data_IF_249601164958
#
_entry.id   IF_249601164958
#
_cell.length_a   1.000
_cell.length_b   1.000
_cell.length_c   1.000
_cell.angle_alpha   90.00
_cell.angle_beta   90.00
_cell.angle_gamma   90.00
#
_symmetry.space_group_name_H-M   'P 1'
#
loop_
_entity.id
_entity.type
_entity.pdbx_description
1 polymer ?
#
# COMPACT_ATOMS: atom_id res chain seq x y z
N UNK A 1 1.59 14.42 14.76
CA UNK A 1 2.05 14.47 13.42
C UNK A 1 3.15 13.10 12.75
N UNK A 2 2.53 12.68 11.43
CA UNK A 2 3.33 11.35 11.25
C UNK A 2 4.75 11.62 10.58
N UNK A 3 6.05 11.16 10.70
CA UNK A 3 7.14 11.44 10.08
C UNK A 3 7.22 11.26 8.79
N UNK A 4 6.97 12.21 7.71
CA UNK A 4 7.45 11.96 6.53
C UNK A 4 8.87 10.65 5.87
N UNK A 5 9.84 11.23 6.40
CA UNK A 5 10.74 10.26 6.65
C UNK A 5 10.13 8.61 7.20
N UNK A 6 9.29 8.25 8.27
CA UNK A 6 8.63 7.04 8.34
C UNK A 6 7.87 6.79 7.32
N UNK A 7 7.13 7.78 6.55
CA UNK A 7 6.16 7.27 5.38
C UNK A 7 7.22 7.23 4.45
N UNK A 8 7.72 7.12 3.94
CA UNK A 8 9.03 7.12 2.72
C UNK A 8 9.35 5.39 3.01
N UNK A 9 9.89 5.51 4.11
CA UNK A 9 10.46 4.03 4.32
C UNK A 9 9.36 2.95 4.22
N UNK A 10 8.10 3.18 4.60
CA UNK A 10 6.77 2.02 4.37
C UNK A 10 7.19 2.27 3.46
N UNK A 11 6.52 3.09 2.51
CA UNK A 11 6.66 2.67 0.75
C UNK A 11 7.76 1.75 0.23
N UNK A 12 9.15 2.06 0.35
CA UNK A 12 9.99 1.20 0.51
C UNK A 12 9.81 -0.13 0.73
N UNK A 13 9.99 -0.26 2.14
CA UNK A 13 9.40 -1.88 2.22
C UNK A 13 8.32 -2.34 1.24
N UNK A 14 6.68 -1.55 1.34
CA UNK A 14 5.42 -2.16 0.78
C UNK A 14 6.09 -2.32 -0.48
N UNK A 15 6.42 -1.55 -1.53
CA UNK A 15 7.23 -1.56 -2.86
C UNK A 15 7.76 -3.21 -2.71
N UNK A 16 9.12 -3.06 -2.00
CA UNK A 16 9.77 -4.59 -2.17
C UNK A 16 8.88 -5.75 -1.62
N UNK A 17 7.53 -5.60 -0.91
CA UNK A 17 7.19 -7.07 -0.15
C UNK A 17 6.34 -7.56 -1.55
N UNK A 18 5.89 -6.49 -2.53
CA UNK A 18 4.69 -6.69 -3.19
C UNK A 18 5.14 -8.28 -4.31
N UNK A 19 6.40 -8.49 -4.89
CA UNK A 19 6.70 -9.65 -5.53
C UNK A 19 6.27 -11.12 -4.36
N UNK A 20 6.61 -10.39 -3.18
CA UNK A 20 6.75 -12.16 -2.51
C UNK A 20 5.00 -12.27 -2.13
N UNK A 21 3.97 -11.05 -1.74
CA UNK A 21 2.99 -11.07 -1.02
C UNK A 21 2.38 -12.49 -1.91
N UNK A 22 1.66 -12.87 -3.32
CA UNK A 22 1.17 -13.64 -3.83
C UNK A 22 1.44 -14.81 -2.98
N UNK A 23 2.35 -15.30 -2.26
CA UNK A 23 2.80 -16.74 -1.62
C UNK A 23 2.56 -16.37 -0.18
N UNK A 24 3.66 -15.26 0.04
CA UNK A 24 3.71 -15.61 2.13
C UNK A 24 2.41 -14.55 2.32
N UNK A 25 1.86 -13.80 1.48
CA UNK A 25 0.45 -12.64 1.77
C UNK A 25 1.26 -11.69 3.18
N UNK A 26 0.14 -10.95 3.91
CA UNK A 26 1.07 -9.92 4.24
C UNK A 26 1.28 -10.39 5.50
N UNK A 27 2.55 -10.64 5.59
CA UNK A 27 2.95 -11.60 6.72
C UNK A 27 4.43 -10.98 7.46
N UNK A 28 4.73 -11.22 8.46
CA UNK A 28 5.73 -11.03 9.45
C UNK A 28 7.44 -11.35 8.77
N UNK A 29 6.72 -12.40 7.98
CA UNK A 29 8.16 -13.46 7.18
C UNK A 29 7.97 -12.77 5.69
N UNK A 30 7.47 -12.01 5.14
CA UNK A 30 7.54 -11.12 3.91
C UNK A 30 7.70 -9.81 4.54
N UNK A 31 7.62 -9.16 5.30
CA UNK A 31 8.19 -7.95 5.80
C UNK A 31 9.62 -8.14 5.81
N UNK A 32 10.36 -9.09 6.64
CA UNK A 32 11.54 -9.36 6.96
C UNK A 32 12.64 -9.82 5.73
N UNK A 33 11.65 -10.36 4.57
CA UNK A 33 12.72 -10.84 3.66
C UNK A 33 12.86 -9.52 2.42
N UNK A 34 11.60 -8.96 2.53
CA UNK A 34 11.88 -7.44 1.95
C UNK A 34 12.79 -6.31 2.39
N UNK A 35 12.71 -6.64 3.99
CA UNK A 35 13.98 -5.45 4.59
C UNK A 35 14.86 -5.99 4.73
N UNK A 36 15.40 -7.07 4.47
CA UNK A 36 16.68 -7.98 4.16
C UNK A 36 16.65 -7.43 2.76
N UNK A 37 16.08 -7.36 1.23
CA UNK A 37 16.29 -6.81 0.32
C UNK A 37 16.82 -5.57 -0.05
N UNK A 38 16.22 -4.92 1.34
CA UNK A 38 16.45 -3.17 0.79
C UNK A 38 17.69 -2.48 1.46
N UNK A 39 18.13 -3.60 2.83
CA UNK A 39 18.68 -3.31 3.51
C UNK A 39 18.39 -2.20 4.94
N UNK A 40 16.96 -2.60 5.08
CA UNK A 40 16.29 -2.14 6.56
C UNK A 40 16.94 -2.98 7.16
N UNK A 41 17.43 -2.43 8.97
CA UNK A 41 17.37 -3.37 9.92
C UNK A 41 16.14 -3.98 10.16
N UNK A 42 15.55 -5.28 10.76
CA UNK A 42 14.55 -6.06 10.69
C UNK A 42 13.72 -5.56 11.63
N UNK A 43 14.73 -5.16 13.07
CA UNK A 43 13.91 -4.05 13.84
C UNK A 43 13.33 -3.14 13.63
N UNK A 44 13.80 -2.23 12.91
CA UNK A 44 13.55 -0.87 12.30
C UNK A 44 11.80 -1.19 11.12
N UNK A 45 12.14 -2.42 10.67
CA UNK A 45 10.95 -2.54 9.79
C UNK A 45 9.82 -2.90 10.42
N UNK A 46 10.08 -3.50 11.72
CA UNK A 46 9.06 -3.82 12.66
C UNK A 46 8.25 -2.98 13.40
N UNK A 47 9.04 -1.98 13.10
CA UNK A 47 9.09 -1.11 14.55
C UNK A 47 7.78 0.21 13.78
N UNK A 48 8.08 0.23 12.03
CA UNK A 48 7.24 0.53 11.38
C UNK A 48 5.76 0.08 11.48
N UNK A 49 5.68 -1.04 11.29
CA UNK A 49 4.39 -1.89 11.57
C UNK A 49 4.30 -2.58 13.04
N UNK A 50 3.69 -1.66 14.07
CA UNK A 50 3.98 -2.72 15.71
C UNK A 50 2.41 -3.41 15.46
N UNK A 51 1.35 -3.36 14.60
CA UNK A 51 0.23 -4.26 14.60
C UNK A 51 0.26 -5.27 13.37
N UNK A 52 1.35 -5.39 12.97
CA UNK A 52 1.80 -6.44 11.77
C UNK A 52 1.31 -6.79 10.81
N UNK A 53 0.06 -7.40 10.02
CA UNK A 53 -0.21 -7.27 8.64
C UNK A 53 -1.38 -6.00 8.09
N UNK A 54 -1.98 -5.52 9.41
CA UNK A 54 -2.82 -4.62 9.52
C UNK A 54 -2.24 -3.27 9.24
N UNK A 55 -1.48 -3.38 9.64
CA UNK A 55 -0.38 -1.41 9.49
C UNK A 55 0.00 -1.70 7.68
N UNK A 56 0.69 -2.96 7.35
CA UNK A 56 1.43 -3.58 6.53
C UNK A 56 0.50 -3.06 5.34
N UNK A 57 -1.19 -3.42 5.38
CA UNK A 57 -2.16 -3.83 4.63
C UNK A 57 -2.35 -1.92 4.12
N UNK A 58 -2.63 -1.51 5.31
CA UNK A 58 -2.88 0.07 5.69
C UNK A 58 -2.30 0.76 5.21
N UNK A 59 -0.64 0.85 5.15
CA UNK A 59 0.47 1.37 4.28
C UNK A 59 0.37 0.72 2.78
N UNK A 60 0.19 -0.27 2.66
CA UNK A 60 0.35 -0.43 1.16
C UNK A 60 -1.46 0.16 0.31
N UNK A 61 -2.29 0.12 1.13
CA UNK A 61 -3.44 0.94 0.22
C UNK A 61 -2.85 2.67 0.27
N UNK A 62 -2.40 3.24 1.32
CA UNK A 62 -1.67 5.06 1.56
C UNK A 62 -0.18 4.49 0.41
N UNK A 63 0.10 3.50 0.08
CA UNK A 63 1.41 3.72 -1.26
C UNK A 63 0.77 3.61 -1.98
N UNK A 64 -0.41 2.82 -2.60
CA UNK A 64 -1.64 2.86 -4.18
C UNK A 64 -2.13 4.37 -3.88
N UNK A 65 -2.18 5.01 -3.03
CA UNK A 65 -2.59 6.21 -2.84
C UNK A 65 -1.49 7.59 -3.49
N UNK A 66 -0.32 7.44 -3.22
CA UNK A 66 0.67 8.40 -3.55
C UNK A 66 1.12 8.29 -4.60
N UNK A 67 1.11 6.84 -4.91
CA UNK A 67 1.48 6.00 -6.49
C UNK A 67 0.71 6.78 -7.69
N UNK A 68 -0.65 6.38 -7.13
CA UNK A 68 -1.99 7.47 -7.89
C UNK A 68 -2.01 8.81 -7.89
N UNK A 69 -1.73 9.37 -6.93
CA UNK A 69 -1.60 10.74 -7.15
C UNK A 69 -0.86 11.09 -8.38
N UNK A 70 0.77 10.99 -7.98
CA UNK A 70 1.84 11.16 -8.68
C UNK A 70 1.49 11.37 -9.91
N UNK A 71 1.11 10.23 -10.02
CA UNK A 71 0.22 9.75 -11.85
C UNK A 71 0.07 10.72 -12.30
N UNK A 72 -1.60 10.98 -11.38
CA UNK A 72 -2.89 12.23 -12.00
C UNK A 72 -1.66 13.38 -12.13
N UNK A 73 -0.73 13.78 -10.79
CA UNK A 73 -0.35 14.93 -11.14
C UNK A 73 0.98 15.09 -12.12
N UNK A 74 1.20 14.17 -12.61
CA UNK A 74 2.36 14.40 -13.82
C UNK A 74 1.86 14.39 -15.32
N UNK A 75 0.26 13.97 -15.46
CA UNK A 75 -0.85 14.24 -16.65
C UNK A 75 -0.79 15.82 -16.67
N UNK A 76 -1.05 16.07 -17.86
CA UNK A 76 -1.50 17.42 -18.10
C UNK A 76 -2.34 17.32 -17.68
N UNK A 77 -3.19 18.83 -17.33
CA UNK A 77 -4.33 19.28 -17.21
C UNK A 77 -5.47 19.44 -18.17
N UNK A 78 -6.06 18.30 -17.72
CA UNK A 78 -7.20 18.50 -18.70
C UNK A 78 -8.97 19.13 -18.11
N UNK A 79 -9.43 19.95 -19.26
CA UNK A 79 -10.77 20.81 -18.43
C UNK A 79 -12.36 19.73 -18.11
N UNK A 80 -11.84 18.33 -17.45
CA UNK A 80 -12.90 17.52 -17.04
C UNK A 80 -13.89 18.19 -15.87
N UNK A 81 -14.76 17.62 -16.02
CA UNK A 81 -15.74 17.77 -14.99
C UNK A 81 -15.56 17.05 -13.36
N UNK A 82 -16.11 17.53 -12.77
CA UNK A 82 -15.55 16.72 -11.53
C UNK A 82 -15.96 15.25 -11.59
N UNK A 83 -16.82 14.21 -12.07
CA UNK A 83 -17.25 13.07 -12.04
C UNK A 83 -16.02 12.46 -13.18
N UNK A 84 -15.86 13.35 -14.30
CA UNK A 84 -14.57 12.51 -14.86
C UNK A 84 -13.15 12.64 -14.43
N UNK A 85 -13.26 13.66 -13.70
CA UNK A 85 -11.74 13.72 -12.80
C UNK A 85 -11.36 12.77 -11.73
N UNK A 86 -13.27 12.07 -10.80
CA UNK A 86 -12.96 10.97 -10.24
C UNK A 86 -12.67 9.86 -11.38
N UNK A 87 -13.48 9.86 -11.88
CA UNK A 87 -13.67 8.27 -12.96
C UNK A 87 -11.94 7.77 -13.43
N UNK A 88 -11.33 8.94 -13.62
CA UNK A 88 -10.04 8.84 -13.86
C UNK A 88 -9.06 8.54 -13.10
N UNK A 89 -9.40 9.55 -11.98
CA UNK A 89 -8.14 9.08 -10.78
C UNK A 89 -8.73 7.36 -10.16
N UNK A 90 -9.80 7.01 -10.29
CA UNK A 90 -10.06 5.82 -9.83
C UNK A 90 -9.50 4.71 -11.22
N UNK A 91 -9.55 5.26 -11.94
CA UNK A 91 -8.81 4.07 -13.24
C UNK A 91 -7.36 4.37 -13.09
N UNK A 92 -6.90 5.45 -12.83
CA UNK A 92 -5.00 5.21 -12.68
C UNK A 92 -4.82 4.27 -11.67
N UNK A 93 -6.10 4.01 -10.46
CA UNK A 93 -5.48 3.59 -9.15
C UNK A 93 -6.22 2.08 -9.79
N UNK A 94 -6.95 1.77 -10.03
CA UNK A 94 -6.82 0.25 -11.23
C UNK A 94 -5.93 -0.38 -11.71
N UNK A 95 -5.27 0.79 -12.88
CA UNK A 95 -4.47 0.37 -13.67
C UNK A 95 -3.01 0.09 -12.95
N UNK A 96 -2.86 0.68 -12.21
CA UNK A 96 -1.82 1.09 -11.04
C UNK A 96 -1.61 -0.65 -9.86
N UNK A 97 -2.48 -0.94 -9.76
CA UNK A 97 -3.19 -2.11 -9.04
C UNK A 97 -3.49 -3.56 -9.62
N UNK A 98 -3.26 -3.49 -11.01
CA UNK A 98 -3.28 -4.42 -11.91
C UNK A 98 -2.23 -5.37 -11.89
N UNK A 99 -1.02 -4.93 -11.79
CA UNK A 99 0.16 -6.01 -11.22
C UNK A 99 0.08 -6.84 -10.10
N UNK A 100 -0.54 -6.45 -8.97
CA UNK A 100 -0.44 -6.46 -7.67
C UNK A 100 -1.70 -7.34 -7.37
N UNK A 101 -2.93 -7.71 -8.07
CA UNK A 101 -4.14 -7.66 -7.98
C UNK A 101 -4.65 -9.17 -6.78
N UNK A 102 -3.23 -9.91 -6.37
CA UNK A 102 -3.38 -10.92 -5.52
C UNK A 102 -2.79 -10.31 -3.73
N UNK A 103 -1.97 -9.63 -4.41
CA UNK A 103 -1.45 -8.40 -2.80
C UNK A 103 -2.85 -7.46 -2.98
N UNK A 104 -4.00 -7.43 -3.71
CA UNK A 104 -5.32 -6.58 -3.25
C UNK A 104 -6.11 -7.60 -2.34
N UNK A 105 -6.15 -9.08 -2.89
CA UNK A 105 -7.41 -9.85 -2.32
C UNK A 105 -6.65 -10.62 -1.15
N UNK A 106 -5.32 -10.58 -1.28
CA UNK A 106 -4.95 -11.09 -0.17
C UNK A 106 -4.88 -9.62 1.11
N UNK A 107 -4.77 -8.65 0.83
CA UNK A 107 -5.19 -7.42 1.65
C UNK A 107 -6.18 -7.34 2.23
N UNK A 108 -7.77 -7.65 1.30
CA UNK A 108 -9.42 -7.62 1.54
C UNK A 108 -9.47 -8.90 2.58
N UNK A 109 -8.70 -9.80 2.82
CA UNK A 109 -9.01 -10.77 3.54
C UNK A 109 -8.36 -10.62 4.86
N UNK A 110 -7.33 -9.97 5.34
CA UNK A 110 -6.83 -9.26 6.30
C UNK A 110 -8.11 -7.64 7.02
N UNK A 111 -8.42 -7.35 5.93
CA UNK A 111 -9.43 -6.24 6.71
C UNK A 111 -10.96 -7.15 6.68
N UNK A 112 -11.23 -8.08 6.30
CA UNK A 112 -12.85 -8.37 6.15
C UNK A 112 -12.77 -9.15 7.74
N UNK A 113 -11.56 -9.60 8.50
CA UNK A 113 -11.29 -9.90 9.72
C UNK A 113 -12.12 -8.63 10.33
N UNK A 114 -13.41 -9.14 11.59
CA UNK A 114 -14.38 -8.06 12.35
C UNK A 114 -13.62 -7.23 13.09
N UNK A 115 -12.26 -7.65 13.51
CA UNK A 115 -11.07 -6.58 14.11
C UNK A 115 -10.92 -6.02 13.37
N UNK A 116 -10.69 -5.75 12.40
CA UNK A 116 -10.14 -4.52 11.22
C UNK A 116 -11.09 -3.83 10.00
N UNK A 117 -12.40 -4.36 10.27
CA UNK A 117 -13.37 -4.13 9.69
C UNK A 117 -13.63 -1.87 9.70
N UNK A 118 -13.25 -1.19 10.91
CA UNK A 118 -13.40 0.19 11.00
C UNK A 118 -12.18 0.41 10.27
N UNK A 119 -11.33 0.13 10.12
CA UNK A 119 -10.20 -0.17 9.19
C UNK A 119 -10.31 0.17 7.82
N UNK A 120 -11.36 -1.12 7.71
CA UNK A 120 -11.46 -1.21 6.23
C UNK A 120 -12.55 -0.15 5.49
N UNK A 121 -13.26 -0.02 6.02
CA UNK A 121 -13.98 1.37 5.56
C UNK A 121 -13.35 3.21 5.45
N UNK A 122 -12.40 2.68 5.77
CA UNK A 122 -11.62 3.78 5.71
C UNK A 122 -10.26 4.34 5.06
N UNK A 123 -9.65 3.00 4.47
CA UNK A 123 -8.24 3.29 3.24
C UNK A 123 -8.89 3.04 2.04
#
# INVERSE_FOLDING_TARGET
MKSPLADAERDRLIAAMLPDVPFDGWSQHALRVAAERIGVPVAEARALFPRGAIDIVAAFSRWADRQMLDRVEAAPPEPLSLSRRIARTLRVRFELLLPFREAVRRGMTVLAMPQNAPLGLRL
#
